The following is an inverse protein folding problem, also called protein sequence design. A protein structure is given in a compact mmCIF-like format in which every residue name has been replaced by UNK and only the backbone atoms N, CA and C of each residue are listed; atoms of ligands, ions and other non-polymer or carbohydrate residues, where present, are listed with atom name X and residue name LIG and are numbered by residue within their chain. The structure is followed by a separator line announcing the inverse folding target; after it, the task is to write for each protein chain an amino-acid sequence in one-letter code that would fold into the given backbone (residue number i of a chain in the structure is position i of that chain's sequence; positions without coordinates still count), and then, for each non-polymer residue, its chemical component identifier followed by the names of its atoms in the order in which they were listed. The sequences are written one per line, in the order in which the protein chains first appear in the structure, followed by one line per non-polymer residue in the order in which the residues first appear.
data_IF_479094287357
#
_entry.id   IF_479094287357
#
_cell.length_a   1.000
_cell.length_b   1.000
_cell.length_c   1.000
_cell.angle_alpha   90.00
_cell.angle_beta   90.00
_cell.angle_gamma   90.00
#
_symmetry.space_group_name_H-M   'P 1'
#
loop_
_entity.id
_entity.type
_entity.pdbx_description
1 polymer ?
#
# COMPACT_ATOMS: atom_id res chain seq x y z
N UNK A 1 15.12 9.65 10.66
CA UNK A 1 13.95 8.05 10.44
C UNK A 1 15.07 7.03 10.42
N UNK A 2 16.07 6.96 9.42
CA UNK A 2 16.95 6.35 9.40
C UNK A 2 18.03 6.27 10.37
N UNK A 3 18.33 7.09 11.44
CA UNK A 3 19.56 7.17 12.28
C UNK A 3 18.64 6.04 13.49
N UNK A 4 17.26 5.95 13.62
CA UNK A 4 16.61 5.62 14.49
C UNK A 4 16.50 4.24 14.03
N UNK A 5 16.31 4.03 13.08
CA UNK A 5 15.56 2.40 12.35
C UNK A 5 16.68 1.14 12.71
N UNK A 6 17.75 1.37 13.24
CA UNK A 6 18.52 0.30 13.46
C UNK A 6 18.21 -0.55 15.16
N UNK A 7 18.42 0.30 15.80
CA UNK A 7 17.64 -0.13 17.05
C UNK A 7 16.14 -0.04 17.48
N UNK A 8 16.01 -0.82 16.22
CA UNK A 8 14.38 -1.25 16.65
C UNK A 8 14.16 -2.21 15.42
N UNK A 9 15.41 -2.69 15.03
CA UNK A 9 15.44 -3.62 13.97
C UNK A 9 14.96 -3.45 12.36
N UNK A 10 14.57 -2.20 12.02
CA UNK A 10 14.48 -1.67 10.62
C UNK A 10 15.33 -1.61 9.60
N UNK A 11 16.70 -1.90 9.94
CA UNK A 11 17.89 -1.91 9.24
C UNK A 11 18.45 -0.29 8.61
N UNK A 12 19.47 -0.17 7.91
CA UNK A 12 20.27 0.68 8.33
C UNK A 12 19.98 1.84 6.72
N UNK A 13 19.50 1.57 5.61
CA UNK A 13 18.79 1.98 4.50
C UNK A 13 17.72 2.25 4.23
N UNK A 14 17.37 3.33 3.64
CA UNK A 14 16.11 3.34 3.75
C UNK A 14 15.03 2.11 2.61
N UNK A 15 15.69 1.30 1.75
CA UNK A 15 15.29 0.33 1.36
C UNK A 15 14.59 -1.12 2.01
N UNK A 16 16.15 -1.45 3.06
CA UNK A 16 15.76 -2.29 4.22
C UNK A 16 14.33 -1.74 5.28
N UNK A 17 14.59 -0.57 5.24
CA UNK A 17 13.85 0.17 6.55
C UNK A 17 12.50 0.11 5.73
N UNK A 18 12.00 0.33 4.60
CA UNK A 18 10.72 0.18 3.98
C UNK A 18 10.03 -1.25 4.02
N UNK A 19 11.15 -1.86 3.47
CA UNK A 19 10.96 -3.59 3.88
C UNK A 19 10.97 -4.52 5.22
N UNK A 20 11.45 -3.96 6.34
CA UNK A 20 11.27 -4.31 7.14
C UNK A 20 10.01 -3.99 8.11
N UNK A 21 9.67 -2.55 7.91
CA UNK A 21 8.51 -1.70 8.34
C UNK A 21 7.20 -2.28 7.72
N UNK A 22 7.21 -2.11 6.35
CA UNK A 22 5.76 -3.21 5.56
C UNK A 22 5.64 -4.69 6.30
N UNK A 23 6.67 -5.40 6.04
CA UNK A 23 6.40 -6.77 6.91
C UNK A 23 5.96 -7.01 8.38
N UNK A 24 6.31 -5.55 9.33
CA UNK A 24 6.18 -6.00 10.70
C UNK A 24 4.50 -4.94 10.85
N UNK A 25 4.55 -3.94 9.99
CA UNK A 25 2.98 -2.87 10.39
C UNK A 25 2.15 -3.36 9.45
N UNK A 26 2.35 -3.09 8.15
CA UNK A 26 1.35 -3.34 7.62
C UNK A 26 1.87 -4.22 6.13
N UNK A 27 1.95 -5.91 6.66
CA UNK A 27 1.92 -7.05 5.35
C UNK A 27 1.14 -6.75 3.98
N UNK A 28 2.14 -6.49 3.20
CA UNK A 28 1.15 -6.95 2.01
C UNK A 28 1.97 -7.89 0.91
N UNK A 29 1.49 -8.03 -0.44
CA UNK A 29 2.49 -8.61 -1.12
C UNK A 29 2.95 -8.00 -1.86
N UNK A 30 3.08 -6.70 -2.13
CA UNK A 30 4.22 -5.94 -2.55
C UNK A 30 5.65 -5.45 -1.89
N UNK A 31 5.42 -5.81 -0.34
CA UNK A 31 6.75 -5.59 0.54
C UNK A 31 6.84 -4.44 0.27
N UNK A 32 6.22 -3.41 -0.08
CA UNK A 32 6.59 -2.33 -0.05
C UNK A 32 5.33 -1.11 0.58
N UNK A 33 5.11 0.18 0.80
CA UNK A 33 4.32 1.16 0.18
C UNK A 33 3.55 0.89 -1.09
N UNK A 34 2.60 1.86 -0.69
CA UNK A 34 1.68 2.21 -2.12
C UNK A 34 2.28 3.63 -2.25
N UNK A 35 2.34 3.26 -3.63
CA UNK A 35 2.74 4.51 -4.39
C UNK A 35 1.91 5.26 -5.06
N UNK A 36 1.57 6.97 -4.25
CA UNK A 36 0.42 7.56 -4.68
C UNK A 36 -0.02 7.87 -6.51
N UNK A 37 0.62 6.99 -7.02
CA UNK A 37 0.02 6.88 -8.46
C UNK A 37 -0.36 5.44 -8.52
N UNK A 38 -0.63 4.04 -7.89
CA UNK A 38 -1.35 3.28 -7.85
C UNK A 38 -2.79 3.75 -7.02
N UNK A 39 -2.91 4.38 -6.31
CA UNK A 39 -4.07 5.30 -6.08
C UNK A 39 -4.50 6.19 -6.63
N UNK A 40 -4.15 6.86 -7.21
CA UNK A 40 -4.81 7.82 -8.14
C UNK A 40 -5.38 6.73 -9.71
N UNK A 41 -4.36 5.89 -10.12
CA UNK A 41 -5.06 5.19 -11.24
C UNK A 41 -6.18 4.00 -10.98
N UNK A 42 -6.67 3.86 -9.28
CA UNK A 42 -7.53 3.30 -8.69
C UNK A 42 -8.75 4.44 -9.26
N UNK A 43 -8.27 5.49 -8.71
CA UNK A 43 -9.53 6.50 -8.95
C UNK A 43 -9.75 6.95 -10.03
N UNK A 44 -8.65 7.14 -11.10
CA UNK A 44 -9.17 7.75 -12.43
C UNK A 44 -10.21 6.61 -13.24
N UNK A 45 -10.13 5.55 -12.87
CA UNK A 45 -10.97 4.34 -13.67
C UNK A 45 -12.73 4.62 -13.35
N UNK A 46 -12.93 4.92 -11.96
CA UNK A 46 -14.31 5.28 -11.46
C UNK A 46 -14.62 6.55 -12.04
N UNK A 47 -13.66 7.71 -12.41
CA UNK A 47 -14.15 8.95 -13.37
C UNK A 47 -14.20 8.77 -14.36
N UNK A 48 -14.11 7.76 -15.09
CA UNK A 48 -14.04 7.88 -16.36
C UNK A 48 -15.57 7.13 -16.90
N UNK A 49 -15.91 7.40 -18.31
CA UNK A 49 -17.17 6.82 -19.12
C UNK A 49 -17.34 5.52 -18.53
N UNK A 50 -15.89 4.85 -18.47
CA UNK A 50 -16.28 3.17 -18.41
C UNK A 50 -16.69 2.85 -16.95
N UNK A 51 -16.98 3.34 -16.42
CA UNK A 51 -17.48 2.92 -14.95
C UNK A 51 -18.90 3.08 -14.77
N UNK A 52 -19.65 3.33 -15.70
CA UNK A 52 -21.06 3.50 -15.28
C UNK A 52 -21.78 3.02 -14.40
N UNK A 53 -21.68 1.83 -14.53
CA UNK A 53 -22.22 1.03 -13.23
C UNK A 53 -21.09 0.66 -12.04
N UNK A 54 -20.46 1.16 -11.83
CA UNK A 54 -20.05 1.34 -10.24
C UNK A 54 -20.50 2.71 -9.88
N UNK A 55 -21.06 2.18 -8.71
CA UNK A 55 -22.23 3.31 -7.38
C UNK A 55 -22.26 2.67 -6.39
N UNK A 56 -21.48 3.66 -4.93
CA UNK A 56 -21.82 2.74 -3.76
C UNK A 56 -20.97 1.96 -3.36
N UNK A 57 -19.87 1.54 -3.97
CA UNK A 57 -19.51 0.25 -4.14
C UNK A 57 -17.54 0.93 -3.14
N UNK A 58 -17.77 0.00 -2.51
CA UNK A 58 -16.40 0.22 -1.80
C UNK A 58 -14.96 -0.29 -2.16
N UNK A 59 -13.78 0.37 -2.85
CA UNK A 59 -12.44 0.19 -3.93
C UNK A 59 -11.44 -0.13 -2.75
N UNK A 60 -11.10 -1.27 -2.23
CA UNK A 60 -9.71 -1.45 -1.84
C UNK A 60 -8.87 -1.55 -2.61
N UNK A 61 -7.76 -0.32 -2.12
CA UNK A 61 -6.33 -0.78 -2.52
C UNK A 61 -5.16 -0.79 -1.76
N UNK A 62 -5.08 -1.90 -1.10
CA UNK A 62 -3.88 -1.90 0.33
C UNK A 62 -2.80 -2.45 -0.22
N UNK A 63 -2.77 -3.03 -1.36
CA UNK A 63 -1.63 -4.05 -1.87
C UNK A 63 -1.61 -5.43 -1.12
N UNK A 64 -3.00 -5.75 -0.58
CA UNK A 64 -3.12 -7.36 0.27
C UNK A 64 -3.04 -7.16 1.53
N UNK A 65 -2.94 -5.55 2.02
CA UNK A 65 -2.79 -6.19 3.96
C UNK A 65 -4.42 -6.94 4.72
N UNK A 66 -5.22 -6.42 4.02
CA UNK A 66 -6.37 -7.04 4.65
C UNK A 66 -6.49 -8.40 4.04
N UNK A 67 -6.21 -9.60 4.69
CA UNK A 67 -6.61 -10.97 4.76
C UNK A 67 -7.98 -11.01 4.78
N UNK A 68 -8.50 -11.11 3.67
CA UNK A 68 -9.78 -11.39 3.48
C UNK A 68 -10.44 -10.89 2.11
N UNK A 69 -11.21 -11.78 1.61
CA UNK A 69 -12.30 -11.79 0.44
C UNK A 69 -12.67 -10.88 0.05
N UNK A 70 -13.68 -9.83 1.59
CA UNK A 70 -14.21 -8.74 1.32
C UNK A 70 -14.19 -7.96 2.11
#
# INVERSE_FOLDING_TARGET
MTELSPERGGGQTWEEIEYNSVREIVPNDRVRYGRPEEIAGAVAYPCSPYAECISGATIRVDGGTVRSAF
#
